data_IF_914839873352
#
_entry.id   IF_914839873352
#
_cell.length_a   1.000
_cell.length_b   1.000
_cell.length_c   1.000
_cell.angle_alpha   90.00
_cell.angle_beta   90.00
_cell.angle_gamma   90.00
#
_symmetry.space_group_name_H-M   'P 1'
#
loop_
_entity.id
_entity.type
_entity.pdbx_description
1 polymer ?
#
# COMPACT_ATOMS: atom_id res chain seq x y z
N UNK A 1 9.28 7.49 4.14
CA UNK A 1 8.56 6.66 3.78
C UNK A 1 7.80 6.44 5.28
N UNK A 2 6.91 6.43 5.61
CA UNK A 2 5.57 6.13 6.27
C UNK A 2 5.92 4.42 6.17
N UNK A 3 6.54 3.77 7.38
CA UNK A 3 6.84 2.30 7.15
C UNK A 3 6.06 1.83 8.26
N UNK A 4 4.73 1.40 8.24
CA UNK A 4 4.09 0.26 9.47
C UNK A 4 4.65 -0.91 9.34
N UNK A 5 5.04 -1.38 10.55
CA UNK A 5 5.11 -2.75 11.02
C UNK A 5 3.72 -3.45 10.41
N UNK A 6 2.57 -3.29 10.47
CA UNK A 6 1.64 -4.07 9.97
C UNK A 6 1.80 -3.60 8.40
N UNK A 7 1.61 -4.65 7.66
CA UNK A 7 1.14 -4.83 6.18
C UNK A 7 0.06 -5.44 5.71
N UNK A 8 -0.08 -5.50 4.37
CA UNK A 8 -1.73 -6.41 3.89
C UNK A 8 -1.32 -7.08 2.55
N UNK A 9 -1.74 -8.29 2.59
CA UNK A 9 -1.52 -9.02 1.42
C UNK A 9 -2.02 -7.80 0.07
N UNK A 10 -1.02 -8.38 -0.97
CA UNK A 10 -1.16 -7.46 -1.93
C UNK A 10 -1.95 -8.22 -2.83
N UNK A 11 -2.50 -9.38 -2.97
CA UNK A 11 -3.66 -9.81 -3.76
C UNK A 11 -5.09 -10.31 -2.83
N UNK A 12 -5.07 -9.59 -1.95
CA UNK A 12 -6.17 -9.37 -1.01
C UNK A 12 -8.18 -9.31 -1.63
N UNK A 13 -7.89 -8.31 -2.40
CA UNK A 13 -9.27 -8.43 -2.99
C UNK A 13 -9.62 -9.79 -4.91
N UNK A 14 -8.52 -10.19 -4.92
CA UNK A 14 -8.41 -11.76 -5.39
C UNK A 14 -8.84 -12.88 -5.30
N UNK A 15 -8.03 -12.87 -3.92
CA UNK A 15 -7.72 -14.51 -2.83
C UNK A 15 -8.16 -14.65 -1.89
N UNK A 16 -9.07 -13.43 -1.66
CA UNK A 16 -9.30 -13.49 -0.16
C UNK A 16 -11.12 -12.73 -0.32
N UNK A 17 -12.31 -13.00 0.63
CA UNK A 17 -13.22 -12.06 0.99
C UNK A 17 -12.85 -11.01 1.69
N UNK A 18 -11.62 -10.42 2.52
CA UNK A 18 -11.87 -9.55 3.46
C UNK A 18 -10.06 -9.18 3.11
N UNK A 19 -9.89 -8.17 3.41
CA UNK A 19 -8.23 -7.80 3.45
C UNK A 19 -7.29 -8.51 4.47
N UNK A 20 -6.61 -9.14 4.27
CA UNK A 20 -5.80 -10.15 5.46
C UNK A 20 -4.35 -9.27 5.93
N UNK A 21 -4.40 -8.69 7.27
CA UNK A 21 -3.02 -8.20 7.65
C UNK A 21 -2.42 -9.21 8.11
N UNK A 22 -0.67 -8.67 8.45
CA UNK A 22 0.42 -9.62 8.70
C UNK A 22 1.23 -8.39 9.00
N UNK A 23 2.60 -9.25 9.90
CA UNK A 23 3.73 -8.48 10.11
C UNK A 23 4.75 -8.87 9.09
N UNK A 24 4.54 -10.17 8.52
CA UNK A 24 5.34 -10.59 8.03
C UNK A 24 4.98 -10.25 6.32
N UNK A 25 6.55 -10.89 5.38
CA UNK A 25 6.71 -9.99 4.39
C UNK A 25 5.43 -10.77 3.32
N UNK A 26 4.72 -11.46 4.19
CA UNK A 26 4.17 -12.54 2.74
C UNK A 26 2.88 -12.86 3.95
N UNK A 27 1.60 -12.57 2.60
CA UNK A 27 0.51 -13.49 3.40
C UNK A 27 0.32 -14.89 3.85
N UNK A 28 0.12 -15.11 5.49
CA UNK A 28 -0.28 -16.60 5.74
C UNK A 28 -1.37 -17.04 4.91
N UNK A 29 -2.00 -16.56 4.23
CA UNK A 29 -3.54 -17.89 3.77
C UNK A 29 -2.90 -18.04 2.57
N UNK A 30 -2.05 -17.43 1.35
CA UNK A 30 -2.07 -17.39 0.18
C UNK A 30 -1.04 -17.16 -0.16
N UNK A 31 -0.06 -17.12 0.61
CA UNK A 31 1.82 -16.81 0.10
C UNK A 31 2.05 -15.31 -0.74
N UNK A 32 0.98 -14.88 -1.35
CA UNK A 32 1.24 -13.46 -2.07
C UNK A 32 2.07 -12.48 -1.15
N UNK A 33 3.35 -11.59 -1.67
CA UNK A 33 3.68 -10.57 -0.72
C UNK A 33 3.14 -9.40 -0.03
N UNK A 34 3.10 -9.08 0.80
CA UNK A 34 2.27 -8.05 1.73
C UNK A 34 3.00 -7.04 1.44
N UNK A 35 2.03 -5.79 1.65
CA UNK A 35 2.53 -4.37 1.34
C UNK A 35 2.20 -3.37 2.62
N UNK A 36 2.55 -2.34 2.33
CA UNK A 36 2.78 -1.70 3.71
C UNK A 36 1.47 -1.11 3.62
N UNK A 37 0.84 -1.20 4.89
CA UNK A 37 -0.41 -0.89 5.03
C UNK A 37 -0.81 0.50 5.15
N UNK A 38 0.54 1.34 5.38
CA UNK A 38 0.65 3.02 6.12
C UNK A 38 0.11 3.71 4.71
N UNK A 39 -0.42 4.70 4.39
CA UNK A 39 -0.86 5.93 3.22
C UNK A 39 0.81 6.19 3.38
N UNK A 40 1.03 7.08 2.14
CA UNK A 40 2.47 7.77 1.97
C UNK A 40 1.78 9.08 3.04
N UNK A 41 3.27 9.69 3.87
CA UNK A 41 3.06 10.69 4.61
C UNK A 41 2.35 11.80 3.78
N UNK A 42 1.81 12.88 4.03
CA UNK A 42 1.57 14.40 4.02
C UNK A 42 2.88 15.30 4.16
N UNK A 43 3.01 16.24 3.45
CA UNK A 43 3.50 17.09 3.58
C UNK A 43 3.11 18.52 3.05
N UNK A 44 2.55 19.75 3.80
CA UNK A 44 2.41 21.08 3.10
C UNK A 44 2.87 21.64 1.86
N UNK A 45 3.96 21.55 1.99
CA UNK A 45 4.85 21.77 1.12
C UNK A 45 4.56 21.05 -0.49
N UNK A 46 4.59 20.05 -0.14
CA UNK A 46 3.99 19.43 -1.64
C UNK A 46 4.69 19.63 -2.84
N UNK A 47 6.29 19.48 -2.21
CA UNK A 47 7.25 19.28 -3.13
C UNK A 47 7.26 19.06 -5.22
N UNK A 48 6.49 17.88 -4.97
CA UNK A 48 6.29 17.03 -6.10
C UNK A 48 4.75 17.01 -6.60
N UNK A 49 3.46 17.53 -5.94
CA UNK A 49 1.98 17.91 -6.49
C UNK A 49 1.93 17.87 -7.23
N UNK A 50 2.84 18.80 -7.63
CA UNK A 50 2.40 19.45 -9.32
C UNK A 50 2.16 17.91 -10.31
N UNK A 51 3.55 17.28 -10.25
CA UNK A 51 3.72 15.64 -11.10
C UNK A 51 3.10 14.66 -10.81
N UNK A 52 2.57 15.00 -9.40
CA UNK A 52 1.51 13.44 -9.13
C UNK A 52 0.23 13.84 -9.71
N UNK A 53 -0.13 14.74 -9.50
CA UNK A 53 -1.40 15.52 -10.38
C UNK A 53 -1.63 15.01 -11.33
N UNK A 54 -0.19 15.20 -12.04
CA UNK A 54 -0.23 15.48 -13.60
C UNK A 54 -0.84 13.86 -14.17
N UNK A 55 0.14 12.80 -13.32
CA UNK A 55 0.47 11.82 -13.03
C UNK A 55 -0.79 10.88 -13.26
N UNK A 56 -2.01 11.20 -11.85
CA UNK A 56 -3.04 10.62 -11.61
C UNK A 56 -3.86 10.95 -12.51
N UNK A 57 -3.90 11.86 -13.57
CA UNK A 57 -4.70 12.59 -14.74
C UNK A 57 -4.76 11.23 -16.05
N UNK A 58 -3.43 10.89 -15.82
CA UNK A 58 -3.54 9.98 -17.04
C UNK A 58 -3.53 8.94 -16.77
N UNK A 59 -3.85 7.80 -15.65
CA UNK A 59 -4.22 6.72 -15.38
C UNK A 59 -5.84 7.02 -14.96
#
# INVERSE_FOLDING_TARGET
MAKSDIRVCSAWEREHDRPVYTLSGRCPECGSPAENSAPAPFDPADPYGEYRRRARRRD
#
